data_IF_501716300650
#
_entry.id   IF_501716300650
#
_cell.length_a   1.000
_cell.length_b   1.000
_cell.length_c   1.000
_cell.angle_alpha   90.00
_cell.angle_beta   90.00
_cell.angle_gamma   90.00
#
_symmetry.space_group_name_H-M   'P 1'
#
loop_
_entity.id
_entity.type
_entity.pdbx_description
1 polymer ?
#
# COMPACT_ATOMS: atom_id res chain seq x y z
N UNK A 1 35.18 -32.19 -25.19
CA UNK A 1 36.25 -31.41 -25.91
C UNK A 1 35.54 -30.19 -26.49
N UNK A 2 36.65 -29.25 -26.65
CA UNK A 2 36.53 -27.46 -26.84
C UNK A 2 34.98 -27.13 -27.83
N UNK A 3 34.68 -26.22 -28.34
CA UNK A 3 35.06 -25.03 -27.68
C UNK A 3 34.04 -23.93 -27.96
N UNK A 4 34.59 -23.08 -27.10
CA UNK A 4 33.99 -21.57 -26.19
C UNK A 4 34.37 -20.25 -27.50
N UNK A 5 34.13 -19.43 -27.02
CA UNK A 5 34.46 -17.95 -27.28
C UNK A 5 33.71 -17.40 -28.27
N UNK A 6 32.78 -16.38 -28.34
CA UNK A 6 32.54 -15.47 -29.23
C UNK A 6 31.91 -14.23 -28.01
N UNK A 7 32.87 -13.27 -27.51
CA UNK A 7 32.35 -12.27 -27.04
C UNK A 7 33.93 -12.00 -26.12
N UNK A 8 34.23 -10.60 -27.40
CA UNK A 8 34.23 -9.48 -27.33
C UNK A 8 34.23 -8.51 -28.74
N UNK A 9 33.75 -8.11 -29.14
CA UNK A 9 33.10 -8.15 -30.82
C UNK A 9 32.08 -6.90 -30.34
N UNK A 10 31.30 -6.74 -29.48
CA UNK A 10 30.15 -5.64 -29.53
C UNK A 10 30.21 -4.70 -29.17
N UNK A 11 31.28 -4.40 -28.21
CA UNK A 11 31.94 -3.24 -27.16
C UNK A 11 32.64 -2.36 -27.85
N UNK A 12 33.64 -2.64 -28.49
CA UNK A 12 34.45 -2.43 -29.90
C UNK A 12 33.43 -1.23 -30.56
N UNK A 13 32.60 -1.66 -31.56
CA UNK A 13 31.88 -1.28 -31.91
C UNK A 13 30.76 0.20 -31.92
N UNK A 14 30.29 0.17 -30.57
CA UNK A 14 30.02 0.98 -29.82
C UNK A 14 30.76 2.11 -29.24
N UNK A 15 31.77 2.36 -28.81
CA UNK A 15 33.22 3.30 -28.81
C UNK A 15 33.29 4.22 -30.04
N UNK A 16 33.30 4.09 -31.24
CA UNK A 16 33.19 4.31 -32.74
C UNK A 16 32.65 5.78 -33.11
N UNK A 17 31.56 5.69 -32.49
CA UNK A 17 30.39 6.41 -32.44
C UNK A 17 30.32 7.69 -31.54
N UNK A 18 31.36 8.34 -31.35
CA UNK A 18 31.06 9.88 -30.29
C UNK A 18 31.97 10.45 -30.21
N UNK A 19 31.86 11.98 -30.55
CA UNK A 19 33.38 13.02 -31.12
C UNK A 19 33.72 13.22 -29.83
N UNK A 20 34.75 12.97 -29.91
CA UNK A 20 36.01 14.07 -29.76
C UNK A 20 35.98 14.94 -28.16
N UNK A 21 36.24 14.41 -26.99
CA UNK A 21 37.02 14.83 -25.80
C UNK A 21 38.38 13.73 -25.40
N UNK A 22 39.22 14.04 -25.66
CA UNK A 22 40.57 13.43 -25.08
C UNK A 22 40.31 12.79 -23.71
N UNK A 23 40.12 13.60 -22.46
CA UNK A 23 40.28 13.49 -21.63
C UNK A 23 39.23 12.56 -20.44
N UNK A 24 38.62 11.71 -20.75
CA UNK A 24 37.90 10.79 -20.02
C UNK A 24 38.15 9.36 -19.87
N UNK A 25 38.96 9.24 -21.00
CA UNK A 25 39.78 7.77 -21.40
C UNK A 25 40.62 7.44 -20.48
N UNK A 26 41.86 8.65 -20.32
CA UNK A 26 42.81 8.67 -19.08
C UNK A 26 42.34 8.33 -17.68
N UNK A 27 41.42 8.35 -17.55
CA UNK A 27 40.66 8.73 -16.29
C UNK A 27 40.22 6.95 -15.94
N UNK A 28 39.63 6.45 -16.56
CA UNK A 28 39.40 5.06 -16.71
C UNK A 28 40.25 3.96 -16.66
N UNK A 29 41.28 4.48 -17.54
CA UNK A 29 42.55 3.29 -17.44
C UNK A 29 43.13 3.16 -16.00
N UNK A 30 43.78 4.64 -15.48
CA UNK A 30 44.09 4.28 -14.13
C UNK A 30 43.13 3.68 -12.74
N UNK A 31 41.98 3.74 -13.06
CA UNK A 31 40.79 2.98 -11.58
C UNK A 31 41.25 1.48 -12.40
N UNK A 32 41.32 0.69 -13.31
CA UNK A 32 41.46 -0.74 -13.90
C UNK A 32 42.48 -1.36 -13.30
N UNK A 33 43.60 -0.73 -13.56
CA UNK A 33 45.22 -1.32 -12.83
C UNK A 33 45.36 -1.61 -11.53
N UNK A 34 44.15 -0.74 -10.62
CA UNK A 34 44.56 -0.63 -8.96
C UNK A 34 43.26 -2.02 -8.54
N UNK A 35 42.84 -3.07 -9.32
CA UNK A 35 41.56 -3.96 -9.04
C UNK A 35 42.27 -5.45 -9.31
N UNK A 36 43.31 -5.37 -10.29
CA UNK A 36 43.81 -6.45 -10.72
C UNK A 36 44.59 -7.27 -10.02
N UNK A 37 45.23 -7.10 -9.11
CA UNK A 37 46.04 -7.45 -7.72
C UNK A 37 45.48 -7.51 -6.29
N UNK A 38 44.22 -8.31 -6.04
CA UNK A 38 44.39 -9.44 -4.96
C UNK A 38 43.54 -10.09 -5.34
N UNK A 39 43.97 -11.88 -5.33
CA UNK A 39 43.38 -13.15 -5.33
C UNK A 39 42.28 -13.29 -5.50
N UNK A 40 42.51 -13.99 -6.65
CA UNK A 40 41.76 -16.36 -6.56
C UNK A 40 41.37 -16.49 -4.98
N UNK A 41 40.33 -16.90 -5.05
CA UNK A 41 39.43 -18.08 -4.34
C UNK A 41 38.35 -17.99 -4.18
N UNK A 42 37.61 -18.51 -4.91
CA UNK A 42 36.54 -19.72 -5.21
C UNK A 42 35.59 -19.54 -6.02
N UNK A 43 35.22 -20.81 -6.37
CA UNK A 43 34.65 -20.78 -8.11
C UNK A 43 33.04 -20.83 -7.75
N UNK A 44 32.81 -20.25 -9.39
CA UNK A 44 31.60 -20.17 -10.00
C UNK A 44 30.28 -19.60 -9.36
N UNK A 45 30.27 -18.69 -9.38
CA UNK A 45 28.85 -18.34 -10.11
C UNK A 45 28.07 -17.37 -11.39
N UNK A 46 27.47 -17.46 -11.36
CA UNK A 46 26.37 -16.88 -12.81
C UNK A 46 25.96 -15.65 -12.98
N UNK A 47 26.19 -14.49 -14.03
CA UNK A 47 26.09 -13.65 -13.63
C UNK A 47 24.22 -13.30 -14.09
N UNK A 48 23.52 -12.91 -12.92
CA UNK A 48 22.29 -12.25 -12.21
C UNK A 48 22.37 -11.79 -11.11
N UNK A 49 22.83 -10.39 -11.32
CA UNK A 49 22.81 -9.06 -10.44
C UNK A 49 21.78 -8.47 -11.19
N UNK A 50 20.53 -8.22 -11.14
CA UNK A 50 19.80 -7.46 -11.28
C UNK A 50 18.11 -7.75 -10.25
N UNK A 51 18.64 -8.68 -9.23
CA UNK A 51 17.42 -8.93 -8.27
C UNK A 51 18.06 -9.20 -7.23
N UNK A 52 18.35 -8.07 -6.28
CA UNK A 52 18.30 -8.65 -4.76
C UNK A 52 18.42 -7.12 -4.19
N UNK A 53 18.38 -6.98 -3.25
CA UNK A 53 18.76 -7.12 -1.29
C UNK A 53 18.10 -7.99 -1.33
N UNK A 54 18.60 -9.47 -0.82
CA UNK A 54 18.10 -10.31 0.25
C UNK A 54 18.99 -10.79 1.18
N UNK A 55 18.96 -10.06 2.24
CA UNK A 55 19.92 -10.33 3.16
C UNK A 55 19.64 -9.69 4.39
N UNK A 56 18.51 -10.23 4.79
CA UNK A 56 18.15 -9.78 6.43
C UNK A 56 18.86 -10.64 7.47
N UNK A 57 18.56 -10.14 8.64
CA UNK A 57 19.50 -10.50 9.52
C UNK A 57 18.28 -11.30 10.26
N UNK A 58 18.78 -12.57 11.36
CA UNK A 58 17.62 -13.08 11.96
C UNK A 58 16.94 -12.09 13.01
N UNK A 59 15.54 -13.11 12.52
CA UNK A 59 14.34 -12.36 13.43
C UNK A 59 14.30 -12.44 15.05
N UNK A 60 14.10 -11.28 15.96
CA UNK A 60 13.99 -11.67 17.10
C UNK A 60 13.34 -12.30 18.17
N UNK A 61 12.81 -13.26 18.76
CA UNK A 61 12.65 -14.10 18.87
C UNK A 61 11.41 -13.30 20.28
N UNK A 62 10.14 -12.74 19.62
CA UNK A 62 9.24 -12.35 20.92
C UNK A 62 8.50 -13.37 21.27
N UNK A 63 8.78 -13.98 22.09
CA UNK A 63 7.87 -14.87 23.27
C UNK A 63 6.50 -14.05 23.38
N UNK A 64 5.05 -15.35 22.62
CA UNK A 64 4.04 -14.61 22.98
C UNK A 64 3.63 -15.73 24.10
N UNK A 65 2.78 -15.44 24.90
CA UNK A 65 1.83 -16.00 25.99
C UNK A 65 1.57 -17.15 25.59
N UNK A 66 1.78 -18.82 25.93
CA UNK A 66 0.75 -19.66 25.58
C UNK A 66 -0.62 -19.18 25.54
N UNK A 67 -0.73 -19.81 24.49
CA UNK A 67 -2.42 -19.61 24.07
C UNK A 67 -3.64 -20.28 25.03
N UNK A 68 -3.86 -19.39 26.02
CA UNK A 68 -4.90 -19.74 26.97
C UNK A 68 -5.93 -19.71 26.26
N UNK A 69 -7.11 -21.02 26.20
CA UNK A 69 -8.19 -21.06 25.95
C UNK A 69 -8.81 -19.41 26.22
N UNK A 70 -9.68 -18.82 25.11
CA UNK A 70 -10.24 -17.44 24.79
C UNK A 70 -11.62 -18.26 26.04
N UNK A 71 -11.68 -17.00 26.71
CA UNK A 71 -12.44 -16.78 27.71
C UNK A 71 -14.04 -16.58 26.26
N UNK A 72 -15.32 -17.07 26.91
CA UNK A 72 -16.35 -16.71 26.02
C UNK A 72 -16.89 -14.99 25.92
N UNK A 73 -16.50 -14.33 25.12
CA UNK A 73 -16.56 -13.11 24.91
C UNK A 73 -14.99 -12.31 24.58
N UNK A 74 -13.99 -12.70 24.73
CA UNK A 74 -12.58 -12.50 23.85
C UNK A 74 -12.35 -12.54 22.73
N UNK A 75 -12.68 -11.66 20.98
CA UNK A 75 -12.05 -12.15 20.06
C UNK A 75 -10.85 -12.30 20.24
N UNK A 76 -10.67 -13.63 19.08
CA UNK A 76 -9.29 -14.26 18.85
C UNK A 76 -7.91 -13.17 18.30
N UNK A 77 -8.26 -12.00 17.67
CA UNK A 77 -7.22 -11.49 17.41
C UNK A 77 -6.76 -9.98 18.06
N UNK A 78 -7.13 -9.99 19.62
CA UNK A 78 -6.76 -8.73 20.51
C UNK A 78 -5.69 -8.54 21.31
N UNK A 79 -4.69 -9.35 20.95
CA UNK A 79 -3.34 -9.43 21.01
C UNK A 79 -2.76 -8.14 20.26
N UNK A 80 -3.36 -7.53 18.93
CA UNK A 80 -2.83 -6.88 17.84
C UNK A 80 -3.20 -5.49 18.31
N UNK A 81 -4.33 -5.24 19.00
CA UNK A 81 -4.46 -4.26 20.32
C UNK A 81 -3.25 -3.36 20.63
N UNK A 82 -2.54 -4.15 21.26
CA UNK A 82 -0.65 -4.03 21.70
C UNK A 82 -0.09 -3.15 20.99
N UNK A 83 -0.50 -3.52 19.18
CA UNK A 83 0.57 -2.53 18.39
C UNK A 83 -0.13 -1.74 17.43
N UNK A 84 -1.77 -1.75 17.41
CA UNK A 84 -2.21 -0.28 16.77
C UNK A 84 -3.75 -0.07 17.45
N UNK A 85 -4.55 0.97 17.09
CA UNK A 85 -5.45 1.23 17.51
C UNK A 85 -6.67 -0.15 17.12
N UNK A 86 -7.52 -0.34 18.07
CA UNK A 86 -8.71 -0.96 17.80
C UNK A 86 -9.78 -0.33 17.79
N UNK A 87 -10.87 -0.52 16.74
CA UNK A 87 -11.66 0.47 16.44
C UNK A 87 -12.84 -0.97 16.30
N UNK A 88 -13.92 -0.69 17.38
CA UNK A 88 -15.49 -1.62 17.28
C UNK A 88 -16.44 -0.58 16.16
N UNK A 89 -17.13 -1.60 15.49
CA UNK A 89 -17.70 -0.96 14.52
C UNK A 89 -19.11 -2.04 13.99
N UNK A 90 -20.22 -1.31 13.55
CA UNK A 90 -21.58 -2.68 13.55
C UNK A 90 -21.18 -3.15 11.96
N UNK A 91 -21.44 -4.08 11.71
CA UNK A 91 -20.74 -4.91 10.77
C UNK A 91 -22.11 -4.30 9.61
N UNK A 92 -23.19 -3.51 10.43
CA UNK A 92 -24.10 -3.04 9.00
C UNK A 92 -23.51 -2.13 8.61
N UNK A 93 -22.33 -1.14 8.87
CA UNK A 93 -21.35 -0.12 8.30
C UNK A 93 -20.69 -0.40 7.75
N UNK A 94 -20.05 -2.15 7.77
CA UNK A 94 -19.27 -2.63 6.11
C UNK A 94 -19.86 -3.04 5.15
N UNK A 95 -19.69 -2.58 4.38
CA UNK A 95 -20.18 -2.51 2.64
C UNK A 95 -19.01 -3.04 2.00
N UNK A 96 -19.23 -4.31 0.92
CA UNK A 96 -17.81 -4.92 -0.24
C UNK A 96 -18.16 -4.43 -1.08
N UNK A 97 -17.42 -3.78 -2.03
CA UNK A 97 -18.38 -2.90 -3.47
C UNK A 97 -18.03 -4.40 -4.35
N UNK A 98 -18.51 -5.12 -5.30
CA UNK A 98 -18.41 -5.77 -6.25
C UNK A 98 -17.48 -5.32 -7.26
N UNK A 99 -17.71 -4.41 -7.93
CA UNK A 99 -17.12 -3.89 -9.04
C UNK A 99 -15.96 -2.41 -8.79
N UNK A 100 -15.61 -1.94 -9.78
CA UNK A 100 -14.73 -1.18 -9.75
C UNK A 100 -15.37 -0.12 -10.40
N UNK A 101 -16.49 -0.20 -11.18
CA UNK A 101 -18.05 0.70 -11.66
C UNK A 101 -18.66 1.31 -10.20
N UNK A 102 -18.96 0.66 -9.36
CA UNK A 102 -19.49 0.88 -8.21
C UNK A 102 -18.65 1.68 -7.32
N UNK A 103 -17.83 1.39 -7.50
CA UNK A 103 -16.02 1.73 -6.53
C UNK A 103 -16.43 3.72 -6.75
N UNK A 104 -16.23 3.63 -8.43
CA UNK A 104 -16.31 5.49 -8.77
C UNK A 104 -17.43 5.55 -8.37
N UNK A 105 -18.80 5.43 -8.98
CA UNK A 105 -19.61 6.20 -8.65
C UNK A 105 -20.17 6.54 -7.33
N UNK A 106 -19.61 5.19 -6.09
CA UNK A 106 -19.84 5.91 -4.94
C UNK A 106 -19.02 6.81 -4.49
N UNK A 107 -17.82 6.68 -5.16
CA UNK A 107 -16.44 8.06 -4.56
C UNK A 107 -17.17 8.96 -4.97
N UNK A 108 -17.88 9.29 -6.39
CA UNK A 108 -18.53 10.82 -6.51
C UNK A 108 -19.75 10.90 -6.03
N UNK A 109 -20.67 10.23 -6.04
CA UNK A 109 -21.79 10.12 -4.76
C UNK A 109 -21.29 10.85 -3.49
N UNK A 110 -19.64 10.19 -2.82
CA UNK A 110 -19.50 10.91 -1.58
C UNK A 110 -18.76 12.26 -1.80
N UNK A 111 -18.21 12.48 -2.97
CA UNK A 111 -17.48 13.48 -2.92
C UNK A 111 -18.73 14.37 -3.27
N UNK A 112 -20.00 14.79 -3.91
CA UNK A 112 -20.98 15.64 -4.12
C UNK A 112 -21.57 16.17 -2.58
N UNK A 113 -21.86 14.75 -1.42
CA UNK A 113 -22.39 15.27 -0.12
C UNK A 113 -21.56 15.17 0.75
N UNK A 114 -20.24 15.47 0.37
CA UNK A 114 -19.29 15.87 1.46
C UNK A 114 -19.38 17.52 1.97
N UNK A 115 -19.36 17.73 2.96
CA UNK A 115 -19.31 19.45 3.62
C UNK A 115 -18.24 19.52 4.89
N UNK A 116 -17.31 18.81 5.54
CA UNK A 116 -16.04 19.00 5.81
C UNK A 116 -14.79 18.65 5.59
N UNK A 117 -14.80 17.00 5.07
CA UNK A 117 -13.44 17.22 4.59
C UNK A 117 -13.87 16.03 3.29
N UNK A 118 -12.87 16.03 2.46
CA UNK A 118 -12.29 14.90 1.34
C UNK A 118 -10.71 14.82 1.80
N UNK A 119 -10.66 13.43 1.91
CA UNK A 119 -9.21 13.04 1.96
C UNK A 119 -8.69 11.81 1.02
N UNK A 120 -8.01 11.99 -0.23
CA UNK A 120 -7.29 11.02 -1.16
C UNK A 120 -6.09 10.76 -1.16
N UNK A 121 -5.72 9.38 -0.62
CA UNK A 121 -4.63 8.94 -0.35
C UNK A 121 -4.60 7.86 -1.91
N UNK A 122 -3.86 8.04 -2.55
CA UNK A 122 -3.20 7.04 -3.61
C UNK A 122 -2.11 7.51 -4.55
N UNK A 123 -1.66 6.02 -5.45
CA UNK A 123 -0.57 6.28 -5.64
C UNK A 123 -0.10 7.24 -6.65
N UNK A 124 -1.06 7.10 -7.37
CA UNK A 124 -1.59 7.99 -8.17
C UNK A 124 -2.90 8.97 -8.87
N UNK A 125 -3.20 9.87 -9.28
CA UNK A 125 -4.53 10.29 -9.94
C UNK A 125 -4.26 10.15 -11.78
N UNK A 126 -4.73 9.19 -12.42
CA UNK A 126 -4.57 9.50 -13.70
C UNK A 126 -4.83 10.90 -14.55
N UNK A 127 -4.95 10.95 -15.65
CA UNK A 127 -5.25 12.01 -16.72
C UNK A 127 -6.06 11.80 -17.83
N UNK A 128 -7.13 10.53 -17.97
CA UNK A 128 -8.02 10.56 -18.77
C UNK A 128 -9.42 11.44 -18.28
N UNK A 129 -10.33 10.77 -19.46
CA UNK A 129 -11.77 11.32 -18.47
C UNK A 129 -12.28 11.29 -17.23
N UNK A 130 -12.38 9.27 -17.02
CA UNK A 130 -13.27 9.45 -15.65
C UNK A 130 -12.65 10.07 -14.73
N UNK A 131 -10.68 10.46 -14.70
CA UNK A 131 -10.15 11.05 -13.79
C UNK A 131 -10.57 12.58 -13.78
N UNK A 132 -10.80 12.97 -15.04
CA UNK A 132 -11.07 14.81 -15.05
C UNK A 132 -12.56 14.58 -14.14
N UNK A 133 -13.56 13.83 -14.69
CA UNK A 133 -14.99 13.90 -14.05
C UNK A 133 -14.81 13.66 -12.72
N UNK A 134 -14.00 13.04 -12.05
CA UNK A 134 -13.92 13.52 -10.48
C UNK A 134 -13.58 14.28 -9.83
N UNK A 135 -11.96 14.73 -11.05
CA UNK A 135 -11.83 15.91 -10.38
C UNK A 135 -12.84 17.30 -10.64
N UNK A 136 -13.61 17.33 -11.22
CA UNK A 136 -14.61 18.38 -11.74
C UNK A 136 -15.79 18.12 -10.69
N UNK A 137 -16.09 16.75 -10.04
CA UNK A 137 -16.91 16.69 -9.03
C UNK A 137 -16.52 16.98 -8.31
N UNK A 138 -14.62 17.25 -7.29
CA UNK A 138 -14.32 18.05 -6.54
C UNK A 138 -14.65 19.57 -6.73
N UNK A 139 -14.31 20.37 -7.51
CA UNK A 139 -14.74 21.36 -8.05
C UNK A 139 -15.84 21.86 -8.36
N UNK A 140 -17.06 21.16 -8.11
CA UNK A 140 -18.01 21.29 -8.43
C UNK A 140 -18.74 21.88 -6.56
N UNK A 141 -18.55 20.51 -5.89
CA UNK A 141 -18.51 20.75 -4.78
C UNK A 141 -17.91 21.52 -3.99
N UNK A 142 -16.73 22.26 -4.35
CA UNK A 142 -16.15 23.12 -3.78
C UNK A 142 -16.75 24.28 -3.75
N UNK A 143 -17.13 24.64 -5.39
CA UNK A 143 -18.00 25.78 -5.64
C UNK A 143 -19.16 25.76 -4.76
N UNK A 144 -19.96 24.92 -4.59
CA UNK A 144 -20.69 24.54 -4.36
C UNK A 144 -20.86 25.14 -2.53
N UNK A 145 -20.32 24.64 -2.08
CA UNK A 145 -19.75 24.70 -0.78
C UNK A 145 -19.63 26.01 -0.28
N UNK A 146 -18.89 27.01 -1.30
CA UNK A 146 -18.69 28.94 -0.72
C UNK A 146 -19.87 29.40 -1.03
N UNK A 147 -20.82 29.05 -2.15
CA UNK A 147 -21.78 29.72 -2.67
C UNK A 147 -23.11 29.25 -1.72
N UNK A 148 -23.05 28.24 -1.28
CA UNK A 148 -23.92 28.38 0.17
C UNK A 148 -24.63 29.44 1.16
N UNK A 149 -25.90 29.16 1.03
CA UNK A 149 -26.47 30.13 2.68
C UNK A 149 -25.82 29.95 3.53
N UNK A 150 -25.26 29.06 4.31
CA UNK A 150 -23.96 28.91 5.27
C UNK A 150 -22.76 27.88 4.86
N UNK A 151 -22.27 28.76 4.51
CA UNK A 151 -20.66 28.51 3.89
C UNK A 151 -19.80 27.07 4.59
N UNK A 152 -19.65 25.82 4.07
CA UNK A 152 -18.91 25.23 4.65
C UNK A 152 -17.46 25.46 4.48
N UNK A 153 -16.35 24.95 5.54
CA UNK A 153 -15.35 24.84 5.56
C UNK A 153 -15.28 23.27 5.01
N UNK A 154 -15.13 23.22 4.10
CA UNK A 154 -15.06 21.88 3.03
C UNK A 154 -13.47 22.03 2.63
N UNK A 155 -13.15 20.95 3.49
CA UNK A 155 -11.26 20.87 3.01
C UNK A 155 -11.04 19.49 1.78
N UNK A 156 -10.17 20.15 0.91
CA UNK A 156 -9.53 18.17 0.66
C UNK A 156 -8.07 18.64 0.45
N UNK A 157 -8.00 17.00 0.93
CA UNK A 157 -6.69 16.37 1.17
C UNK A 157 -6.57 15.31 0.62
N UNK A 158 -5.29 15.85 -0.30
CA UNK A 158 -4.52 14.63 -2.06
C UNK A 158 -3.36 14.28 -1.33
N UNK A 159 -3.27 13.46 -0.81
CA UNK A 159 -1.77 12.39 -0.69
C UNK A 159 -1.24 11.07 -1.83
N UNK A 160 -0.32 12.10 -2.76
CA UNK A 160 0.23 11.22 -3.60
C UNK A 160 1.61 10.99 -3.68
N UNK A 161 2.18 9.86 -4.75
CA UNK A 161 3.59 9.63 -4.67
C UNK A 161 3.98 10.61 -5.78
N UNK A 162 4.94 10.81 -4.90
CA UNK A 162 5.54 12.11 -6.13
C UNK A 162 6.67 12.13 -7.30
N UNK A 163 6.91 10.77 -7.39
CA UNK A 163 7.65 10.10 -8.90
C UNK A 163 6.43 9.88 -9.35
N UNK A 164 5.36 9.07 -8.97
CA UNK A 164 4.86 8.66 -10.31
C UNK A 164 3.46 9.87 -10.48
N UNK A 165 3.30 10.65 -9.33
CA UNK A 165 2.50 11.70 -9.75
C UNK A 165 3.12 12.44 -10.86
N UNK A 166 4.27 13.05 -11.04
CA UNK A 166 4.88 13.99 -11.58
C UNK A 166 5.32 13.42 -13.20
N UNK A 167 5.05 12.11 -13.31
CA UNK A 167 5.60 11.20 -14.60
C UNK A 167 5.15 12.11 -15.84
N UNK A 168 6.02 12.05 -16.65
CA UNK A 168 5.34 12.99 -17.93
C UNK A 168 4.91 14.27 -18.29
N UNK A 169 4.82 14.97 -19.03
CA UNK A 169 4.30 16.42 -19.30
C UNK A 169 2.46 16.85 -18.49
N UNK A 170 2.10 15.42 -18.99
CA UNK A 170 0.42 15.68 -18.41
C UNK A 170 0.45 14.44 -17.29
N UNK A 171 0.64 14.78 -15.91
CA UNK A 171 0.40 14.00 -15.06
C UNK A 171 -0.58 14.41 -13.60
N UNK A 172 -0.89 13.63 -12.74
CA UNK A 172 -1.67 14.60 -11.66
C UNK A 172 -1.43 15.39 -11.15
N UNK A 173 0.20 16.20 -10.98
CA UNK A 173 0.27 17.46 -10.63
C UNK A 173 -0.54 18.76 -11.41
N UNK A 174 -0.45 18.17 -12.85
CA UNK A 174 -0.95 18.91 -13.92
C UNK A 174 -2.51 18.97 -13.83
N UNK A 175 -3.48 17.75 -13.60
CA UNK A 175 -4.77 17.69 -13.25
C UNK A 175 -5.55 18.14 -12.15
N UNK A 176 -4.34 18.44 -11.15
CA UNK A 176 -4.99 18.65 -9.66
C UNK A 176 -4.18 20.30 -10.00
N UNK A 177 -3.82 20.65 -10.75
CA UNK A 177 -3.14 22.22 -10.35
C UNK A 177 -4.49 23.45 -10.66
N UNK A 178 -5.32 23.35 -11.75
CA UNK A 178 -6.37 24.21 -11.60
C UNK A 178 -7.20 24.06 -10.20
N UNK A 179 -7.61 22.98 -9.80
CA UNK A 179 -8.02 22.96 -8.73
C UNK A 179 -7.38 23.86 -7.15
N UNK A 180 -6.19 23.20 -7.21
CA UNK A 180 -5.40 24.20 -6.30
C UNK A 180 -5.49 25.40 -6.63
N UNK A 181 -5.11 26.19 -7.64
CA UNK A 181 -5.25 27.77 -8.23
C UNK A 181 -6.67 28.16 -7.46
N UNK A 182 -7.58 27.29 -7.53
CA UNK A 182 -8.84 27.96 -7.83
C UNK A 182 -9.04 27.76 -6.03
N UNK A 183 -8.41 26.97 -5.37
CA UNK A 183 -9.45 26.72 -4.11
C UNK A 183 -8.01 26.73 -3.37
N UNK A 184 -6.89 27.63 -3.06
CA UNK A 184 -5.84 27.57 -2.58
C UNK A 184 -5.76 27.16 -0.93
N UNK A 185 -6.80 27.56 -0.53
CA UNK A 185 -7.04 28.03 1.52
C UNK A 185 -7.65 26.65 1.46
N UNK A 186 -8.68 25.69 0.79
CA UNK A 186 -9.48 24.41 0.77
C UNK A 186 -8.75 22.99 0.33
N UNK A 187 -8.00 23.43 -1.03
CA UNK A 187 -7.22 22.50 -1.28
C UNK A 187 -6.00 21.90 -1.21
N UNK A 188 -5.41 21.01 -0.75
CA UNK A 188 -3.89 20.69 -0.07
C UNK A 188 -3.66 19.13 -0.96
N UNK A 189 -2.45 19.67 -2.00
CA UNK A 189 -1.81 18.32 -2.82
C UNK A 189 -0.66 18.08 -1.80
N UNK A 190 -0.24 16.61 -1.15
CA UNK A 190 1.06 17.05 -1.08
C UNK A 190 2.04 14.96 -1.77
N UNK A 191 3.02 15.25 -2.36
CA UNK A 191 3.07 14.73 -2.95
C UNK A 191 4.33 13.93 -2.24
N UNK A 192 4.41 12.61 -1.30
CA UNK A 192 5.53 11.41 -0.78
C UNK A 192 6.32 11.28 -1.36
N UNK A 193 8.04 11.79 -1.05
CA UNK A 193 8.70 11.09 -1.69
C UNK A 193 9.67 10.22 -0.74
N UNK A 194 10.16 8.64 -1.35
CA UNK A 194 10.93 7.84 -0.45
C UNK A 194 12.58 8.56 -0.42
N UNK A 195 12.83 8.18 1.22
CA UNK A 195 13.75 8.82 1.22
C UNK A 195 15.41 8.37 1.06
N UNK A 196 15.02 7.28 -0.03
CA UNK A 196 16.08 6.06 -0.21
C UNK A 196 16.80 6.88 -1.86
N UNK A 197 15.57 7.62 -2.90
CA UNK A 197 15.40 8.07 -3.91
C UNK A 197 16.88 9.28 -4.13
N UNK A 198 17.87 9.58 -3.95
CA UNK A 198 18.38 10.71 -3.37
C UNK A 198 20.09 10.67 -4.17
N UNK A 199 20.36 11.78 -4.81
CA UNK A 199 21.71 12.06 -5.27
C UNK A 199 21.93 11.25 -6.86
N UNK A 200 22.85 11.11 -6.98
CA UNK A 200 22.98 10.66 -8.40
C UNK A 200 22.03 9.33 -8.70
N UNK A 201 21.40 8.43 -7.75
CA UNK A 201 20.62 7.41 -7.98
C UNK A 201 19.06 7.96 -8.49
N UNK A 202 18.96 9.24 -7.89
CA UNK A 202 17.54 10.18 -8.63
C UNK A 202 18.18 10.56 -10.15
N UNK A 203 19.62 10.70 -10.14
CA UNK A 203 19.64 11.26 -11.57
C UNK A 203 19.87 10.19 -12.77
N UNK A 204 20.52 9.22 -12.52
CA UNK A 204 20.79 8.04 -12.81
C UNK A 204 19.88 6.69 -13.13
N UNK A 205 18.94 6.90 -12.21
CA UNK A 205 17.71 5.57 -12.37
C UNK A 205 16.31 6.45 -13.37
N UNK A 206 16.35 5.58 -14.06
CA UNK A 206 15.09 5.77 -15.30
C UNK A 206 13.69 5.92 -14.65
N UNK A 207 13.11 6.70 -14.86
CA UNK A 207 11.89 6.60 -13.92
C UNK A 207 10.46 5.68 -14.14
N UNK A 208 10.60 5.08 -14.71
CA UNK A 208 10.37 3.49 -14.86
C UNK A 208 11.39 2.61 -13.50
N UNK A 209 12.35 2.94 -13.42
CA UNK A 209 12.85 1.65 -12.04
C UNK A 209 12.89 2.41 -10.89
N UNK A 210 12.37 3.61 -10.79
CA UNK A 210 12.09 4.30 -9.20
C UNK A 210 11.61 4.02 -8.67
N UNK A 211 10.17 2.76 -9.06
CA UNK A 211 9.47 2.02 -8.79
C UNK A 211 10.36 1.41 -7.56
N UNK A 212 11.22 0.63 -7.96
CA UNK A 212 11.95 -0.53 -7.31
C UNK A 212 12.24 0.07 -5.75
N UNK A 213 12.91 1.15 -5.90
CA UNK A 213 13.66 1.72 -4.52
C UNK A 213 12.20 2.20 -3.27
N UNK A 214 11.58 2.59 -3.19
CA UNK A 214 10.10 2.88 -2.08
C UNK A 214 9.12 3.44 -3.10
N UNK A 215 7.70 3.36 -2.72
CA UNK A 215 6.92 4.14 -3.17
C UNK A 215 5.89 4.32 -2.26
N UNK A 216 4.99 5.24 -1.82
CA UNK A 216 3.78 5.50 -0.89
C UNK A 216 2.60 4.79 -1.53
N UNK A 217 1.82 3.82 -0.63
CA UNK A 217 0.85 2.65 -1.25
C UNK A 217 -0.16 2.55 -0.19
N UNK A 218 -0.10 3.46 0.83
CA UNK A 218 -1.45 4.33 1.26
C UNK A 218 -2.88 4.31 0.38
N UNK A 219 -3.77 3.70 0.36
CA UNK A 219 -5.15 3.79 -0.32
C UNK A 219 -6.50 3.97 0.44
N UNK A 220 -6.59 5.08 0.55
CA UNK A 220 -7.62 5.29 1.88
C UNK A 220 -8.74 6.79 0.97
N UNK A 221 -9.95 6.80 1.09
CA UNK A 221 -10.90 7.93 0.55
C UNK A 221 -11.22 8.15 0.99
N UNK A 222 -11.67 8.95 1.79
CA UNK A 222 -12.59 9.33 2.67
C UNK A 222 -13.73 10.91 2.37
N UNK A 223 -14.87 10.76 2.53
CA UNK A 223 -15.68 11.83 2.66
C UNK A 223 -15.90 11.74 3.91
N UNK A 224 -16.03 12.85 4.35
CA UNK A 224 -16.64 13.26 5.94
C UNK A 224 -15.99 11.80 6.95
N UNK A 225 -17.19 11.30 7.47
CA UNK A 225 -17.46 10.14 8.31
C UNK A 225 -17.24 8.74 7.34
N UNK A 226 -17.23 8.72 6.51
CA UNK A 226 -17.25 7.42 5.53
C UNK A 226 -15.90 7.35 4.83
N UNK A 227 -15.42 6.29 4.84
CA UNK A 227 -13.79 5.31 4.75
C UNK A 227 -14.03 4.68 3.36
N UNK A 228 -13.43 4.64 2.61
CA UNK A 228 -13.15 3.94 1.62
C UNK A 228 -11.84 2.92 1.00
N UNK A 229 -11.35 1.89 1.60
CA UNK A 229 -10.39 1.45 1.59
C UNK A 229 -10.33 0.16 0.49
N UNK A 230 -8.84 0.67 -0.46
CA UNK A 230 -9.20 -0.05 -2.06
C UNK A 230 -7.79 -0.73 -2.07
N UNK A 231 -7.18 -1.50 -2.96
CA UNK A 231 -5.49 -1.68 -3.70
C UNK A 231 -5.58 -0.75 -5.26
N UNK A 232 -7.26 -0.27 -5.73
CA UNK A 232 -7.26 0.59 -6.71
C UNK A 232 -6.27 1.61 -6.41
N UNK A 233 -5.58 2.27 -7.49
CA UNK A 233 -5.49 3.59 -7.66
C UNK A 233 -6.72 4.44 -8.55
N UNK A 234 -6.15 5.92 -8.08
CA UNK A 234 -7.15 6.96 -9.21
C UNK A 234 -7.14 6.74 -10.99
N UNK A 235 -7.36 5.95 -11.37
CA UNK A 235 -7.57 6.02 -13.01
C UNK A 235 -8.75 4.83 -13.49
N UNK A 236 -8.47 4.86 -14.92
CA UNK A 236 -9.47 4.83 -15.63
C UNK A 236 -9.75 3.00 -15.46
N UNK A 237 -8.63 2.82 -15.64
CA UNK A 237 -9.04 0.85 -15.35
C UNK A 237 -9.15 0.53 -14.21
N UNK A 238 -8.88 1.29 -13.33
CA UNK A 238 -9.37 0.76 -11.71
C UNK A 238 -10.91 1.66 -11.36
N UNK A 239 -11.47 1.94 -12.58
CA UNK A 239 -12.90 2.69 -12.36
C UNK A 239 -14.17 1.82 -13.48
N UNK A 240 -13.09 1.18 -14.60
CA UNK A 240 -13.95 0.28 -15.23
C UNK A 240 -13.58 -1.32 -15.38
N UNK A 241 -11.98 -1.78 -15.52
CA UNK A 241 -11.65 -3.53 -15.89
C UNK A 241 -10.81 -3.95 -15.44
N UNK A 242 -10.18 -3.66 -13.86
CA UNK A 242 -9.50 -3.86 -13.30
C UNK A 242 -9.87 -4.12 -12.17
N UNK A 243 -9.79 -5.33 -11.74
CA UNK A 243 -10.25 -6.28 -10.77
C UNK A 243 -9.55 -6.05 -9.27
N UNK A 244 -10.42 -5.17 -8.37
CA UNK A 244 -9.94 -5.15 -7.30
C UNK A 244 -10.43 -5.42 -5.83
N UNK A 245 -10.00 -5.49 -4.64
CA UNK A 245 -10.85 -5.25 -3.61
C UNK A 245 -11.47 -3.87 -2.61
N UNK A 246 -12.68 -4.00 -2.53
CA UNK A 246 -13.33 -1.97 -1.97
C UNK A 246 -13.91 -2.68 -0.81
N UNK A 247 -13.85 -1.94 0.28
CA UNK A 247 -14.47 -2.37 1.27
C UNK A 247 -15.22 -0.71 1.75
N UNK A 248 -16.03 0.01 2.19
CA UNK A 248 -16.90 0.97 2.24
C UNK A 248 -17.29 0.53 4.25
N UNK A 249 -16.85 1.74 4.34
CA UNK A 249 -17.04 1.92 5.96
C UNK A 249 -17.88 3.58 6.24
N UNK A 250 -18.87 3.26 6.26
CA UNK A 250 -20.16 4.18 6.39
C UNK A 250 -20.19 4.63 7.71
N UNK A 251 -20.48 5.48 8.27
CA UNK A 251 -20.74 6.74 9.07
C UNK A 251 -19.62 5.79 10.44
N UNK A 252 -18.32 5.62 10.34
CA UNK A 252 -17.67 5.33 11.40
C UNK A 252 -16.25 7.05 11.38
N UNK A 253 -16.35 7.79 12.56
CA UNK A 253 -15.89 8.92 12.54
C UNK A 253 -14.49 8.26 12.92
N UNK A 254 -14.87 7.74 14.05
CA UNK A 254 -13.20 7.34 14.85
C UNK A 254 -11.98 7.17 13.62
N UNK A 255 -12.98 5.94 13.16
CA UNK A 255 -11.73 5.16 11.41
C UNK A 255 -11.48 6.53 10.72
N UNK A 256 -12.49 7.27 10.27
CA UNK A 256 -11.95 8.45 9.11
C UNK A 256 -11.49 9.40 10.37
N UNK A 257 -11.51 9.86 11.42
CA UNK A 257 -10.09 11.01 11.93
C UNK A 257 -8.67 10.29 11.77
N UNK A 258 -8.79 9.02 12.24
CA UNK A 258 -7.57 8.19 12.41
C UNK A 258 -7.01 8.30 10.85
N UNK A 259 -7.52 7.77 9.91
CA UNK A 259 -6.78 8.28 8.50
C UNK A 259 -6.51 9.49 8.03
N UNK A 260 -7.48 10.35 8.64
CA UNK A 260 -7.50 11.72 7.98
C UNK A 260 -5.92 11.82 8.82
N UNK A 261 -5.65 11.47 9.98
CA UNK A 261 -4.51 12.37 10.82
C UNK A 261 -3.53 11.38 10.21
N UNK A 262 -3.56 10.25 10.18
CA UNK A 262 -2.73 9.32 9.17
C UNK A 262 -1.87 10.17 8.34
N UNK A 263 -3.19 10.77 7.26
CA UNK A 263 -2.79 10.94 5.85
C UNK A 263 -2.10 12.05 5.93
N UNK A 264 -2.24 13.19 6.47
CA UNK A 264 -2.09 14.27 6.87
C UNK A 264 -1.01 14.73 7.98
N UNK A 265 -0.36 13.33 8.30
CA UNK A 265 0.92 13.38 9.04
C UNK A 265 2.19 12.95 7.89
N UNK A 266 2.16 11.93 7.50
CA UNK A 266 2.40 11.80 5.78
C UNK A 266 2.52 12.67 4.95
N UNK A 267 1.17 13.55 5.03
CA UNK A 267 1.48 14.71 4.19
C UNK A 267 2.48 15.79 4.58
N UNK A 268 2.43 16.15 5.78
CA UNK A 268 3.35 17.00 6.63
C UNK A 268 4.55 17.14 6.02
N UNK A 269 5.02 15.68 5.79
CA UNK A 269 6.62 15.13 5.74
C UNK A 269 7.03 15.21 4.18
N UNK A 270 5.73 15.28 3.40
CA UNK A 270 6.07 15.34 1.61
C UNK A 270 5.83 16.48 1.07
N UNK A 271 6.46 16.61 0.01
CA UNK A 271 6.44 17.70 -0.73
C UNK A 271 5.10 18.84 -1.07
N UNK A 272 4.80 20.10 -0.82
CA UNK A 272 3.53 20.06 -1.18
C UNK A 272 3.50 21.22 -2.55
N UNK A 273 2.76 20.46 -3.51
CA UNK A 273 2.26 21.26 -4.56
C UNK A 273 2.27 22.37 -4.52
N UNK A 274 2.15 23.37 -5.32
CA UNK A 274 2.20 24.81 -5.39
C UNK A 274 1.52 25.63 -6.31
N UNK A 275 0.89 26.29 -6.63
CA UNK A 275 -0.20 26.88 -7.45
C UNK A 275 1.10 27.42 -8.97
N UNK A 276 1.89 27.14 -8.76
CA UNK A 276 2.74 27.86 -10.04
C UNK A 276 3.67 26.39 -10.37
N UNK A 277 3.04 25.04 -10.18
CA UNK A 277 3.44 23.74 -10.35
C UNK A 277 4.82 23.44 -9.81
N UNK A 278 5.37 24.14 -8.84
CA UNK A 278 6.60 24.07 -7.76
C UNK A 278 6.36 23.33 -6.61
N UNK A 279 7.49 22.68 -6.15
CA UNK A 279 6.99 22.23 -5.23
C UNK A 279 7.83 22.23 -3.83
N UNK A 280 7.33 22.69 -2.68
CA UNK A 280 8.05 23.15 -1.28
C UNK A 280 8.00 21.85 -0.19
N UNK A 281 8.77 21.98 0.76
CA UNK A 281 8.60 21.26 2.21
C UNK A 281 7.19 22.41 2.94
N UNK A 282 6.18 21.77 4.11
CA UNK A 282 6.30 22.44 4.76
C UNK A 282 6.97 23.28 5.59
N UNK A 283 6.91 24.73 6.17
CA UNK A 283 7.46 25.09 7.24
C UNK A 283 8.18 24.18 8.30
N UNK A 284 9.62 24.36 8.41
CA UNK A 284 10.34 23.33 9.67
C UNK A 284 10.49 22.19 9.07
N UNK A 285 9.98 21.40 8.38
CA UNK A 285 10.47 20.48 8.25
C UNK A 285 11.01 19.79 7.30
N UNK A 286 12.34 18.79 7.18
CA UNK A 286 13.13 18.56 6.54
C UNK A 286 12.79 17.83 5.11
N UNK A 287 13.57 18.03 4.19
CA UNK A 287 13.20 18.17 2.93
C UNK A 287 13.71 16.58 2.25
N UNK A 288 12.65 15.62 1.84
CA UNK A 288 12.76 14.08 1.80
C UNK A 288 14.52 13.87 1.00
N UNK A 289 14.34 14.34 0.13
CA UNK A 289 16.16 14.50 -0.89
C UNK A 289 16.95 15.32 -0.72
N UNK A 290 17.16 16.50 -0.38
CA UNK A 290 17.77 17.37 -0.16
C UNK A 290 18.60 17.80 1.00
N UNK A 291 17.55 17.12 1.93
CA UNK A 291 18.14 17.48 3.76
C UNK A 291 18.52 16.25 4.19
N UNK A 292 19.01 16.47 5.17
CA UNK A 292 19.74 14.95 6.21
C UNK A 292 18.76 13.70 5.92
N UNK A 293 19.17 12.79 5.75
CA UNK A 293 18.51 11.83 5.61
C UNK A 293 17.99 11.22 7.23
N UNK A 294 18.48 11.15 8.51
CA UNK A 294 18.29 10.59 9.08
C UNK A 294 17.50 11.37 10.15
N UNK A 295 17.58 12.32 10.33
CA UNK A 295 16.54 13.84 10.63
C UNK A 295 15.23 13.67 10.35
N UNK A 296 15.00 13.40 8.91
CA UNK A 296 14.02 12.83 7.79
C UNK A 296 13.17 12.33 8.38
N UNK A 297 13.57 10.60 8.53
CA UNK A 297 13.39 9.42 8.39
C UNK A 297 12.73 9.28 9.99
N UNK A 298 13.65 10.07 11.22
CA UNK A 298 13.29 10.33 12.25
C UNK A 298 12.05 11.19 12.93
N UNK A 299 12.07 12.36 12.08
CA UNK A 299 10.63 13.19 12.08
C UNK A 299 9.60 12.54 11.45
N UNK A 300 9.72 12.03 10.32
CA UNK A 300 8.58 11.54 9.91
C UNK A 300 8.03 9.58 10.81
N UNK A 301 9.13 9.10 11.49
CA UNK A 301 8.91 8.24 12.37
C UNK A 301 7.68 8.93 13.82
N UNK A 302 8.15 9.79 13.94
CA UNK A 302 7.72 10.39 14.91
C UNK A 302 6.18 11.40 14.85
N UNK A 303 6.33 11.65 13.75
CA UNK A 303 5.08 12.01 13.52
C UNK A 303 3.57 10.85 12.79
N UNK A 304 4.11 9.64 12.17
CA UNK A 304 3.30 8.56 12.20
C UNK A 304 3.07 7.96 13.26
N UNK A 305 4.26 8.01 14.08
CA UNK A 305 4.27 6.96 15.75
C UNK A 305 3.32 7.84 16.71
N UNK A 306 3.20 9.35 16.62
CA UNK A 306 2.42 10.11 17.64
C UNK A 306 0.96 9.86 16.94
N UNK A 307 0.28 9.64 15.84
CA UNK A 307 -0.66 9.34 15.15
C UNK A 307 -1.56 8.18 15.77
N UNK A 308 -0.42 7.01 15.61
CA UNK A 308 -0.87 5.23 16.33
C UNK A 308 -1.20 6.13 17.35
N UNK A 309 0.09 6.14 18.27
CA UNK A 309 -0.26 6.35 19.74
C UNK A 309 -1.22 6.96 20.44
N UNK A 310 -1.46 8.04 20.07
CA UNK A 310 -2.57 9.03 19.96
C UNK A 310 -4.21 8.67 20.03
N UNK A 311 -4.19 7.50 18.69
CA UNK A 311 -5.49 6.98 18.51
C UNK A 311 -5.47 6.03 18.99
N UNK A 312 -5.05 5.08 19.92
CA UNK A 312 -4.45 4.12 20.42
C UNK A 312 -5.28 4.04 21.66
N UNK A 313 -4.33 5.20 22.37
CA UNK A 313 -4.63 6.20 23.86
C UNK A 313 -5.94 6.29 23.95
N UNK A 314 -6.49 6.95 22.51
CA UNK A 314 -8.11 7.18 22.89
C UNK A 314 -8.74 6.09 22.83
N UNK A 315 -8.32 5.32 22.24
CA UNK A 315 -9.47 3.96 21.98
C UNK A 315 -9.26 3.08 23.33
N UNK A 316 -8.56 3.18 23.83
CA UNK A 316 -8.47 2.67 25.60
C UNK A 316 -9.46 3.13 26.39
N UNK A 317 -9.14 4.88 26.41
CA UNK A 317 -10.28 5.38 27.15
C UNK A 317 -11.28 5.00 26.90
N UNK A 318 -11.81 4.57 25.62
CA UNK A 318 -13.39 4.81 24.96
C UNK A 318 -13.74 3.41 25.78
N UNK A 319 -12.86 2.62 25.60
CA UNK A 319 -13.39 1.16 26.06
C UNK A 319 -13.35 1.00 27.69
N UNK A 320 -12.25 1.56 28.14
CA UNK A 320 -12.68 1.63 29.38
C UNK A 320 -13.96 2.46 30.25
N UNK A 321 -14.09 3.34 29.29
CA UNK A 321 -15.61 4.06 29.65
C UNK A 321 -16.87 3.29 29.31
N UNK A 322 -17.11 2.53 28.77
CA UNK A 322 -18.03 1.80 28.23
C UNK A 322 -17.75 0.14 29.46
N UNK A 323 -16.46 -0.04 29.69
CA UNK A 323 -16.93 -1.04 30.94
C UNK A 323 -17.02 -0.91 31.92
N UNK A 324 -16.90 0.77 32.41
CA UNK A 324 -16.96 1.32 33.66
C UNK A 324 -18.55 1.71 33.63
N UNK A 325 -18.85 2.31 32.31
CA UNK A 325 -20.61 2.31 32.54
C UNK A 325 -21.86 1.43 32.62
N UNK A 326 -21.31 0.57 32.31
CA UNK A 326 -22.45 -0.19 32.11
C UNK A 326 -22.66 -0.61 33.77
N UNK A 327 -21.77 -0.90 34.63
CA UNK A 327 -22.14 -0.97 36.05
C UNK A 327 -22.54 -0.63 36.80
N UNK A 328 -22.96 0.81 36.47
CA UNK A 328 -23.77 1.57 37.45
C UNK A 328 -25.27 2.10 36.97
N UNK A 329 -25.50 1.73 35.75
CA UNK A 329 -26.91 1.68 35.58
C UNK A 329 -28.02 0.19 35.81
N UNK A 330 -28.71 0.07 36.72
CA UNK A 330 -30.19 -0.49 36.71
C UNK A 330 -30.22 -0.41 34.90
N UNK A 331 -31.02 -2.05 34.60
CA UNK A 331 -31.66 -1.26 33.01
C UNK A 331 -32.77 -1.38 33.32
N UNK A 332 -33.29 -0.64 34.05
CA UNK A 332 -34.43 0.30 33.99
C UNK A 332 -34.55 1.70 33.74
N UNK A 333 -33.19 2.52 33.35
CA UNK A 333 -33.29 4.02 33.52
C UNK A 333 -32.63 3.63 31.72
N UNK A 334 -31.96 3.03 31.23
CA UNK A 334 -31.22 2.67 30.02
C UNK A 334 -32.36 2.93 28.59
N UNK A 335 -33.53 2.14 28.61
CA UNK A 335 -34.50 2.30 27.62
C UNK A 335 -35.13 3.33 26.75
N UNK A 336 -34.69 4.83 28.16
CA UNK A 336 -35.02 5.98 28.22
C UNK A 336 -34.62 6.68 27.29
N UNK A 337 -33.04 6.28 26.93
CA UNK A 337 -32.27 7.06 26.39
C UNK A 337 -32.20 6.15 25.33
N UNK A 338 -32.74 6.58 23.72
CA UNK A 338 -32.78 6.21 22.46
C UNK A 338 -31.03 5.73 21.49
N UNK A 339 -30.75 6.34 22.58
CA UNK A 339 -29.08 6.68 22.35
C UNK A 339 -28.07 5.90 22.63
N UNK A 340 -27.96 4.87 23.01
CA UNK A 340 -27.20 3.20 22.71
C UNK A 340 -27.01 3.22 21.46
N UNK A 341 -25.79 3.58 20.99
CA UNK A 341 -25.16 2.72 19.36
C UNK A 341 -24.83 1.30 19.66
N UNK A 342 -25.63 0.04 19.36
CA UNK A 342 -25.75 -1.07 19.50
C UNK A 342 -23.75 -1.71 19.26
N UNK A 343 -23.53 -2.94 20.72
CA UNK A 343 -22.24 -3.13 20.82
C UNK A 343 -21.84 -3.45 19.60
N UNK A 344 -20.35 -3.22 19.39
CA UNK A 344 -19.95 -3.48 18.11
C UNK A 344 -19.43 -5.67 18.18
N UNK A 345 -19.80 -5.51 17.11
CA UNK A 345 -19.99 -7.10 16.38
C UNK A 345 -18.15 -7.04 15.15
N UNK A 346 -17.88 -5.99 14.86
CA UNK A 346 -16.52 -6.20 14.11
C UNK A 346 -15.59 -5.13 14.23
N UNK A 347 -14.48 -5.62 14.60
CA UNK A 347 -13.60 -5.06 14.78
C UNK A 347 -12.51 -4.41 13.52
N UNK A 348 -11.80 -3.74 13.64
CA UNK A 348 -10.85 -2.87 12.46
C UNK A 348 -9.59 -2.57 13.14
N UNK A 349 -8.46 -3.03 13.02
CA UNK A 349 -7.20 -2.74 13.35
C UNK A 349 -6.43 -2.46 12.28
N UNK A 350 -6.22 -1.30 11.94
CA UNK A 350 -5.37 -0.37 10.93
C UNK A 350 -3.43 -0.60 11.02
N UNK A 351 -3.29 -1.65 9.92
CA UNK A 351 -1.95 -1.87 10.17
C UNK A 351 -1.55 -1.10 8.92
N UNK A 352 0.04 -0.78 9.52
CA UNK A 352 1.21 0.16 8.85
C UNK A 352 2.12 -0.25 8.72
N UNK A 353 3.00 -0.26 7.50
CA UNK A 353 4.50 -0.59 6.94
C UNK A 353 5.09 0.77 6.24
N UNK A 354 6.12 1.24 6.84
CA UNK A 354 6.95 2.49 6.34
C UNK A 354 8.52 2.06 6.74
N UNK A 355 8.88 0.97 6.22
CA UNK A 355 10.52 0.80 6.85
C UNK A 355 11.57 1.28 6.55
N UNK A 356 11.57 2.16 5.63
CA UNK A 356 12.55 3.60 6.07
C UNK A 356 11.92 4.53 6.76
N UNK A 357 11.40 4.11 7.91
CA UNK A 357 11.06 5.32 8.94
C UNK A 357 10.74 4.19 10.11
N UNK A 358 11.59 3.07 9.90
CA UNK A 358 11.44 1.79 10.91
C UNK A 358 10.30 1.37 11.79
N UNK A 359 9.14 1.76 10.60
CA UNK A 359 7.67 1.01 10.96
C UNK A 359 7.28 -0.23 10.15
N UNK A 360 7.38 -1.09 11.04
CA UNK A 360 7.41 -2.28 10.77
C UNK A 360 6.01 -3.43 11.29
N UNK A 361 5.16 -3.01 11.62
CA UNK A 361 3.49 -3.13 12.42
C UNK A 361 3.02 -4.39 11.55
N UNK A 362 2.94 -3.75 10.43
CA UNK A 362 2.09 -4.94 9.47
C UNK A 362 3.04 -6.18 9.25
N UNK A 363 4.33 -6.16 8.98
CA UNK A 363 5.31 -7.15 8.94
C UNK A 363 5.12 -7.99 9.99
N UNK A 364 4.78 -7.72 11.13
CA UNK A 364 5.03 -8.21 12.12
C UNK A 364 3.82 -9.17 12.70
N UNK A 365 2.51 -7.94 12.09
CA UNK A 365 1.36 -8.88 11.92
C UNK A 365 1.16 -10.26 11.37
N UNK A 366 1.55 -9.51 10.15
CA UNK A 366 0.91 -10.72 8.78
C UNK A 366 1.84 -11.95 9.45
N UNK A 367 3.25 -11.71 9.66
CA UNK A 367 3.76 -13.27 9.74
C UNK A 367 3.16 -13.88 11.06
N UNK A 368 2.80 -13.47 12.15
CA UNK A 368 2.04 -13.88 13.20
C UNK A 368 0.85 -14.43 12.75
N UNK A 369 0.20 -13.81 11.79
CA UNK A 369 -1.33 -14.68 11.34
C UNK A 369 -1.20 -15.29 10.71
N UNK A 370 -0.11 -15.86 9.52
CA UNK A 370 0.47 -16.61 8.83
C UNK A 370 0.76 -17.98 9.49
N UNK A 371 1.42 -17.64 10.71
CA UNK A 371 2.51 -18.64 12.01
C UNK A 371 0.90 -19.46 12.47
N UNK A 372 0.14 -18.31 12.84
CA UNK A 372 -0.75 -18.35 14.17
C UNK A 372 -2.10 -19.43 13.27
N UNK A 373 -2.22 -19.78 12.19
CA UNK A 373 -2.95 -20.68 11.58
C UNK A 373 -3.33 -21.89 11.97
N UNK A 374 -4.09 -22.05 12.83
CA UNK A 374 -4.60 -23.49 13.78
C UNK A 374 -4.47 -24.54 12.67
N UNK A 375 -4.15 -25.85 13.16
CA UNK A 375 -4.49 -27.13 12.22
C UNK A 375 -6.29 -27.05 12.20
N UNK A 376 -6.38 -26.86 11.09
CA UNK A 376 -7.85 -27.46 10.35
C UNK A 376 -8.24 -25.56 9.91
N UNK A 377 -7.33 -24.32 10.40
CA UNK A 377 -7.89 -23.14 9.69
C UNK A 377 -8.01 -22.96 8.24
N UNK A 378 -8.58 -22.34 7.23
CA UNK A 378 -8.72 -22.30 5.90
C UNK A 378 -8.58 -20.53 5.63
N UNK A 379 -7.05 -20.49 5.35
CA UNK A 379 -6.43 -19.28 4.66
C UNK A 379 -6.73 -18.52 3.53
N UNK A 380 -7.48 -18.23 2.97
CA UNK A 380 -7.39 -16.97 1.49
C UNK A 380 -6.64 -16.16 1.42
N UNK A 381 -5.67 -16.26 0.31
CA UNK A 381 -4.76 -15.50 -0.04
C UNK A 381 -5.05 -15.02 -1.49
N UNK A 382 -5.42 -13.45 -1.74
CA UNK A 382 -5.61 -13.29 -2.76
C UNK A 382 -3.99 -12.27 -3.21
N UNK A 383 -3.48 -12.00 -4.50
CA UNK A 383 -2.31 -11.30 -5.10
C UNK A 383 -2.37 -11.08 -6.09
N UNK A 384 -2.37 -9.79 -6.77
CA UNK A 384 -2.16 -9.57 -8.04
C UNK A 384 -0.78 -9.53 -8.93
N UNK A 385 0.42 -10.06 -8.42
CA UNK A 385 1.07 -11.01 -8.77
C UNK A 385 1.70 -12.02 -7.79
N UNK A 386 2.08 -13.26 -8.06
CA UNK A 386 2.17 -14.38 -7.60
C UNK A 386 4.23 -14.32 -7.32
N UNK A 387 4.10 -13.05 -6.21
CA UNK A 387 5.67 -12.74 -5.80
C UNK A 387 5.28 -12.63 -4.01
N UNK A 388 5.54 -13.50 -3.32
CA UNK A 388 5.51 -13.78 -2.05
C UNK A 388 7.10 -13.77 -1.66
N UNK A 389 7.26 -13.49 -0.50
CA UNK A 389 8.84 -13.66 -0.12
C UNK A 389 9.00 -15.39 0.15
N UNK A 390 10.56 -15.23 -0.07
CA UNK A 390 10.72 -16.95 0.74
C UNK A 390 10.63 -17.04 2.18
N UNK A 391 10.48 -15.97 2.76
CA UNK A 391 10.06 -16.20 4.18
C UNK A 391 8.22 -16.27 4.25
N UNK A 392 7.49 -15.64 3.47
CA UNK A 392 6.31 -16.53 3.17
C UNK A 392 5.70 -17.43 2.62
N UNK A 393 6.76 -17.99 1.68
CA UNK A 393 6.59 -18.90 1.09
C UNK A 393 6.96 -20.36 1.81
N UNK A 394 7.95 -20.15 3.08
CA UNK A 394 8.56 -20.94 3.98
C UNK A 394 7.36 -21.11 4.94
N UNK A 395 6.73 -20.00 5.27
CA UNK A 395 5.81 -20.02 6.73
C UNK A 395 4.48 -21.10 5.72
N UNK A 396 3.90 -20.29 4.81
CA UNK A 396 2.88 -21.72 4.19
C UNK A 396 3.47 -22.88 3.79
N UNK A 397 4.09 -23.11 3.54
CA UNK A 397 4.99 -24.90 3.85
C UNK A 397 4.90 -25.12 5.21
N UNK A 398 5.39 -24.30 6.06
CA UNK A 398 5.70 -25.33 7.34
C UNK A 398 4.57 -25.15 8.30
N UNK A 399 3.28 -24.62 7.66
CA UNK A 399 2.17 -24.77 8.78
C UNK A 399 0.93 -25.54 8.22
N UNK A 400 0.22 -26.15 9.48
CA UNK A 400 -0.81 -26.83 8.90
C UNK A 400 -1.98 -26.65 8.61
N UNK A 401 -2.32 -25.29 8.56
CA UNK A 401 -3.42 -24.62 7.93
C UNK A 401 -3.42 -24.63 6.25
N UNK A 402 -4.85 -24.86 5.84
CA UNK A 402 -5.28 -24.71 4.77
C UNK A 402 -5.10 -23.56 3.81
N UNK A 403 -4.79 -23.82 2.50
CA UNK A 403 -4.27 -22.33 1.57
C UNK A 403 -5.04 -22.11 0.49
N UNK A 404 -6.01 -21.17 0.33
CA UNK A 404 -6.18 -21.16 -1.47
C UNK A 404 -6.05 -20.23 -1.57
N UNK A 405 -4.86 -20.14 -2.81
CA UNK A 405 -4.65 -18.78 -3.14
C UNK A 405 -4.73 -18.63 -4.58
N UNK A 406 -5.37 -17.48 -4.82
CA UNK A 406 -5.62 -16.57 -5.85
C UNK A 406 -4.75 -15.91 -6.51
N UNK A 407 -4.47 -16.15 -7.80
CA UNK A 407 -3.82 -14.96 -8.54
C UNK A 407 -3.95 -14.55 -9.70
N UNK A 408 -3.35 -13.97 -10.42
CA UNK A 408 -3.45 -13.46 -11.85
C UNK A 408 -3.07 -14.08 -12.72
N UNK A 409 -4.18 -14.64 -13.95
CA UNK A 409 -3.32 -15.51 -15.11
C UNK A 409 -2.62 -14.51 -15.47
N UNK A 410 -2.07 -15.36 -16.68
CA UNK A 410 -1.02 -14.35 -17.15
C UNK A 410 -1.73 -13.33 -18.24
N UNK A 411 -2.14 -13.77 -18.62
CA UNK A 411 -3.31 -12.76 -19.72
C UNK A 411 -3.87 -11.31 -19.08
N UNK A 412 -4.33 -11.38 -17.80
CA UNK A 412 -5.54 -10.71 -16.85
C UNK A 412 -4.14 -10.03 -16.15
N UNK A 413 -2.66 -9.84 -16.47
CA UNK A 413 -1.89 -9.12 -16.02
C UNK A 413 -1.60 -7.85 -16.34
N UNK A 414 -1.35 -6.53 -15.77
CA UNK A 414 -0.82 -5.59 -15.97
C UNK A 414 -0.12 -5.47 -17.18
N UNK A 415 0.82 -6.03 -17.40
CA UNK A 415 2.05 -6.07 -18.28
C UNK A 415 1.92 -6.86 -19.26
N UNK A 416 0.65 -7.76 -19.74
CA UNK A 416 0.85 -8.79 -20.23
C UNK A 416 0.54 -7.83 -22.21
N UNK A 417 1.23 -8.40 -22.82
CA UNK A 417 1.83 -8.09 -24.41
C UNK A 417 2.56 -6.40 -24.12
N UNK A 418 3.01 -5.96 -22.92
CA UNK A 418 3.99 -4.75 -23.28
C UNK A 418 5.23 -4.86 -24.08
N UNK A 419 5.81 -4.20 -24.46
CA UNK A 419 6.72 -4.49 -25.39
C UNK A 419 7.99 -4.31 -24.63
N UNK A 420 8.89 -4.76 -25.53
CA UNK A 420 10.29 -4.30 -24.05
C UNK A 420 10.03 -5.67 -23.09
N UNK A 421 11.44 -5.63 -22.48
CA UNK A 421 11.24 -5.94 -21.14
C UNK A 421 10.39 -6.49 -20.32
N UNK A 422 9.72 -5.55 -19.96
CA UNK A 422 8.19 -5.23 -19.31
C UNK A 422 7.25 -6.09 -19.93
N UNK A 423 7.71 -6.64 -21.12
CA UNK A 423 6.39 -7.59 -21.29
C UNK A 423 6.87 -9.43 -21.21
N UNK A 424 8.19 -9.37 -20.37
CA UNK A 424 8.48 -10.84 -19.58
C UNK A 424 8.57 -10.87 -18.12
N UNK A 425 7.76 -9.92 -17.59
CA UNK A 425 7.08 -9.87 -16.14
C UNK A 425 6.15 -10.88 -15.93
N UNK A 426 5.06 -11.29 -16.78
CA UNK A 426 4.14 -11.88 -16.70
C UNK A 426 5.16 -13.64 -16.73
N UNK A 427 5.37 -13.45 -17.28
CA UNK A 427 6.41 -14.88 -17.45
C UNK A 427 7.47 -15.32 -16.04
N UNK A 428 7.84 -14.15 -15.71
CA UNK A 428 8.81 -14.24 -14.28
C UNK A 428 7.53 -14.59 -13.10
N UNK A 429 6.95 -14.28 -13.51
CA UNK A 429 5.95 -14.36 -11.86
C UNK A 429 5.38 -15.75 -12.01
N UNK A 430 5.00 -16.61 -13.05
CA UNK A 430 4.91 -17.77 -13.31
C UNK A 430 5.59 -18.59 -13.26
N UNK A 431 7.11 -18.40 -13.88
CA UNK A 431 8.03 -18.92 -13.12
C UNK A 431 8.36 -18.97 -11.21
N UNK A 432 8.08 -18.06 -10.44
CA UNK A 432 7.94 -18.17 -9.32
C UNK A 432 6.92 -19.17 -8.70
N UNK A 433 5.73 -19.07 -9.08
CA UNK A 433 4.48 -19.33 -8.98
C UNK A 433 5.15 -20.97 -9.36
N UNK A 434 5.65 -21.60 -10.64
CA UNK A 434 5.75 -22.72 -10.71
C UNK A 434 6.57 -23.45 -9.56
N UNK A 435 7.88 -22.57 -9.53
CA UNK A 435 9.06 -22.72 -8.04
C UNK A 435 8.18 -23.38 -6.37
N UNK A 436 7.37 -22.40 -6.64
CA UNK A 436 6.38 -22.35 -4.93
C UNK A 436 5.91 -23.88 -5.23
N UNK A 437 5.12 -24.02 -6.55
CA UNK A 437 3.95 -25.48 -6.70
C UNK A 437 4.73 -26.47 -6.64
N UNK A 438 6.29 -26.84 -7.16
CA UNK A 438 6.91 -27.70 -7.21
C UNK A 438 7.32 -28.13 -5.97
N UNK A 439 8.09 -27.34 -4.81
CA UNK A 439 7.70 -27.06 -3.34
C UNK A 439 6.95 -27.69 -2.89
N UNK A 440 5.26 -27.18 -3.12
CA UNK A 440 3.57 -27.74 -2.37
C UNK A 440 3.81 -29.46 -2.98
N UNK A 441 4.35 -29.76 -4.26
CA UNK A 441 3.90 -31.37 -4.50
C UNK A 441 5.03 -32.00 -4.12
N UNK A 442 6.68 -31.70 -4.14
CA UNK A 442 7.24 -32.27 -3.39
C UNK A 442 7.23 -32.96 -1.86
N UNK A 443 6.56 -31.87 -1.42
CA UNK A 443 6.12 -31.91 0.02
C UNK A 443 4.87 -33.04 0.16
N UNK A 444 4.62 -33.31 -0.53
CA UNK A 444 2.92 -33.93 -0.68
C UNK A 444 2.27 -32.77 -0.03
N UNK A 445 2.35 -32.03 -0.23
CA UNK A 445 1.03 -30.77 -0.04
C UNK A 445 -0.44 -30.26 -0.59
N UNK A 446 -0.07 -30.89 -1.64
CA UNK A 446 -1.15 -30.15 -2.41
C UNK A 446 -3.16 -30.71 -2.36
N UNK A 447 -3.27 -30.73 -1.56
CA UNK A 447 -4.40 -31.38 -0.91
C UNK A 447 -4.82 -29.82 -0.24
N UNK A 448 -3.85 -29.05 0.38
CA UNK A 448 -4.04 -28.48 1.38
C UNK A 448 -3.37 -27.09 1.14
N UNK A 449 -2.67 -27.21 0.03
CA UNK A 449 -2.11 -25.70 -0.69
C UNK A 449 -2.52 -25.15 -2.10
N UNK A 450 -3.59 -25.02 -2.37
CA UNK A 450 -4.49 -24.75 -3.96
C UNK A 450 -3.71 -23.33 -4.36
N UNK A 451 -3.86 -23.68 -5.58
CA UNK A 451 -3.35 -22.19 -6.19
C UNK A 451 -4.46 -22.48 -7.49
N UNK A 452 -5.06 -21.04 -7.25
CA UNK A 452 -5.95 -20.57 -8.68
C UNK A 452 -5.90 -19.34 -9.52
N UNK A 453 -6.14 -19.65 -10.51
CA UNK A 453 -5.66 -18.73 -11.59
C UNK A 453 -7.51 -17.55 -11.78
N UNK A 454 -7.54 -16.34 -11.29
CA UNK A 454 -8.34 -15.18 -12.19
C UNK A 454 -8.53 -15.13 -13.97
N UNK A 455 -9.13 -15.48 -14.55
CA UNK A 455 -9.48 -14.65 -15.50
C UNK A 455 -10.48 -14.06 -16.30
N UNK A 456 -10.36 -13.29 -16.46
CA UNK A 456 -12.09 -12.95 -17.46
C UNK A 456 -11.36 -12.02 -18.62
N UNK A 457 -12.16 -12.16 -20.00
CA UNK A 457 -11.38 -11.94 -20.77
C UNK A 457 -12.09 -10.13 -20.96
N UNK A 458 -10.82 -9.19 -21.57
CA UNK A 458 -10.67 -7.98 -21.40
C UNK A 458 -10.75 -7.03 -19.91
N UNK A 459 -10.26 -8.11 -18.76
CA UNK A 459 -10.51 -7.59 -17.27
C UNK A 459 -8.93 -7.58 -17.17
N UNK A 460 -8.41 -7.00 -16.02
CA UNK A 460 -6.89 -7.19 -15.37
C UNK A 460 -7.53 -7.28 -14.30
N UNK A 461 -6.47 -8.20 -13.79
CA UNK A 461 -6.65 -8.18 -11.86
C UNK A 461 -5.40 -7.82 -11.32
N UNK A 462 -5.95 -7.37 -9.12
CA UNK A 462 -4.57 -6.02 -9.15
C UNK A 462 -5.47 -6.69 -7.64
N UNK A 463 -6.61 -7.67 -7.09
CA UNK A 463 -6.64 -7.64 -5.98
C UNK A 463 -5.59 -7.78 -4.91
N UNK A 464 -5.54 -7.58 -3.85
CA UNK A 464 -4.82 -8.11 -2.41
C UNK A 464 -5.60 -7.93 -1.47
N UNK A 465 -5.22 -9.43 -0.55
CA UNK A 465 -5.49 -9.58 0.85
C UNK A 465 -5.45 -11.20 1.22
N UNK A 466 -5.56 -11.24 2.29
CA UNK A 466 -5.81 -12.73 3.49
C UNK A 466 -7.40 -12.54 3.81
N UNK A 467 -8.03 -13.15 4.29
CA UNK A 467 -8.43 -13.86 5.06
C UNK A 467 -8.76 -15.49 5.66
N UNK A 468 -8.80 -15.35 6.85
CA UNK A 468 -9.13 -16.84 7.81
C UNK A 468 -10.52 -17.50 8.35
N UNK A 469 -10.70 -18.14 8.36
CA UNK A 469 -12.36 -18.65 8.67
C UNK A 469 -12.26 -19.93 8.64
N UNK A 470 -13.04 -20.74 9.54
CA UNK A 470 -13.63 -22.30 9.60
C UNK A 470 -14.72 -21.43 9.29
N UNK A 471 -15.03 -22.30 7.17
CA UNK A 471 -16.42 -21.91 6.82
C UNK A 471 -17.43 -22.83 7.30
N UNK A 472 -18.22 -22.22 7.68
CA UNK A 472 -20.21 -23.12 8.19
C UNK A 472 -20.19 -22.85 6.90
N UNK A 473 -20.86 -23.80 6.03
CA UNK A 473 -21.70 -23.30 5.30
C UNK A 473 -23.01 -22.53 5.31
N UNK A 474 -23.75 -21.80 5.24
CA UNK A 474 -25.11 -20.86 5.21
C UNK A 474 -25.71 -22.66 4.54
N UNK A 475 -26.38 -23.33 5.15
CA UNK A 475 -27.85 -23.80 4.77
C UNK A 475 -28.68 -22.92 3.74
N UNK A 476 -29.02 -23.38 3.01
CA UNK A 476 -29.59 -22.27 1.72
C UNK A 476 -30.97 -22.02 2.55
N UNK A 477 -31.32 -20.89 2.65
CA UNK A 477 -32.50 -20.57 3.31
C UNK A 477 -33.66 -20.81 2.54
#
# INVERSE_FOLDING_TARGET
MAAAAAGPVFWRRLLGLLPGRPGLAALLGRLSDRLGRNRDRRRRRSPWLLLAPLLSPTVPQVTSPPCCLCPEGVHRFQWIRNLVPEFGVSSSHVRVLASPTEFFELMKGQIKVAKRRVVMASLYLGTGPLEQELVDCLESTLENSLQAKFPSDLKVSILLDFTRGSRGRKNSRTMLLPLLQKFPEQVRVSLFHTPNLRGLLRLLIPERFNETIGLQHIKAYLFDNNVILSGANLSDSYFTNRQDRYVFLQDCPEIADFFTELVDAVGDVSLQLQGDNTVQVVEGMVHPYKGDRAAYCKAANERVMDVINSARTRQQMLHAQTFHGDSLLTQENAAAAGDRRPAPDTWIYPLIQMKPFEIQIDEIVTETLLTEAERGARVYLTTGYFNLTQAYMDLVLGTRAEYQILLASPEVNGFFGAKGVAGAIPAAYVHIERQFYSEVCSLGQQERVRLQEYWRRGWTFHAKGQSTGTWRPRSPS
#
